data_IF_038431840508
#
_entry.id   IF_038431840508
#
_cell.length_a   1.000
_cell.length_b   1.000
_cell.length_c   1.000
_cell.angle_alpha   90.00
_cell.angle_beta   90.00
_cell.angle_gamma   90.00
#
_symmetry.space_group_name_H-M   'P 1'
#
loop_
_entity.id
_entity.type
_entity.pdbx_description
1 polymer ?
#
# COMPACT_ATOMS: atom_id res chain seq x y z
N UNK A 1 -13.63 11.37 -9.43
CA UNK A 1 -13.83 11.28 -8.02
C UNK A 1 -12.70 11.54 -7.55
N UNK A 2 -12.91 11.92 -6.44
CA UNK A 2 -11.84 12.16 -5.23
C UNK A 2 -12.02 11.42 -4.18
N UNK A 3 -11.29 10.77 -3.65
CA UNK A 3 -11.41 9.86 -2.43
C UNK A 3 -10.36 9.93 -1.21
N UNK A 4 -10.33 10.47 0.04
CA UNK A 4 -9.36 10.56 0.97
C UNK A 4 -9.67 9.45 1.81
N UNK A 5 -8.44 8.75 1.63
CA UNK A 5 -7.87 7.39 2.55
C UNK A 5 -6.82 7.66 3.28
N UNK A 6 -7.22 6.85 4.68
CA UNK A 6 -6.46 6.97 5.72
C UNK A 6 -6.15 5.36 6.41
N UNK A 7 -4.91 5.14 6.00
CA UNK A 7 -4.59 3.76 6.58
C UNK A 7 -4.10 3.39 8.03
N UNK A 8 -4.47 3.20 9.09
CA UNK A 8 -4.01 2.96 10.13
C UNK A 8 -2.92 2.19 10.05
N UNK A 9 -1.89 1.56 10.54
CA UNK A 9 -1.40 -0.01 10.53
C UNK A 9 -1.67 -0.32 11.87
N UNK A 10 -1.94 -1.62 11.71
CA UNK A 10 -2.02 -2.66 12.36
C UNK A 10 -1.14 -3.84 12.66
N UNK A 11 -0.20 -3.74 12.24
CA UNK A 11 1.07 -4.75 12.03
C UNK A 11 2.12 -3.67 11.22
N UNK A 12 3.81 -4.31 11.66
CA UNK A 12 4.14 -3.41 11.34
C UNK A 12 4.70 -3.60 9.60
N UNK A 13 4.90 -1.90 9.08
CA UNK A 13 5.24 -2.12 7.71
C UNK A 13 7.05 -2.25 7.47
N UNK A 14 7.10 -2.92 6.54
CA UNK A 14 8.58 -2.96 6.29
C UNK A 14 9.03 -2.67 5.27
N UNK A 15 10.43 -1.65 5.38
CA UNK A 15 11.08 -0.99 4.16
C UNK A 15 10.76 -1.56 2.82
N UNK A 16 10.77 -1.05 1.86
CA UNK A 16 10.08 -1.50 0.13
C UNK A 16 11.27 -1.53 -0.68
N UNK A 17 12.73 -0.22 -0.44
CA UNK A 17 13.57 0.22 -0.98
C UNK A 17 14.93 -0.65 -0.27
N UNK A 18 16.36 -1.33 -1.10
CA UNK A 18 17.31 -1.45 -0.88
C UNK A 18 17.97 -0.35 -0.64
N UNK A 19 18.48 -0.36 0.38
CA UNK A 19 20.11 0.77 1.01
C UNK A 19 21.11 0.56 0.63
N UNK A 20 22.43 1.63 0.21
CA UNK A 20 23.61 1.21 0.34
C UNK A 20 24.48 -0.26 1.28
N UNK A 21 23.82 0.34 2.39
CA UNK A 21 24.35 -0.46 3.47
C UNK A 21 23.38 -1.95 3.59
N UNK A 22 23.28 -2.57 2.57
CA UNK A 22 21.78 -3.60 2.53
C UNK A 22 20.78 -3.70 3.21
N UNK A 23 20.38 -2.88 4.19
CA UNK A 23 19.15 -3.06 4.65
C UNK A 23 17.76 -2.78 3.87
N UNK A 24 16.76 -3.27 3.80
CA UNK A 24 15.65 -2.65 3.24
C UNK A 24 15.17 -1.58 4.01
N UNK A 25 15.57 -0.38 3.63
CA UNK A 25 14.27 0.87 4.26
C UNK A 25 13.31 1.40 3.84
N UNK A 26 13.00 3.01 3.87
CA UNK A 26 12.55 4.12 3.24
C UNK A 26 12.86 4.98 2.08
N UNK A 27 12.24 5.65 1.51
CA UNK A 27 12.72 6.61 0.95
C UNK A 27 12.12 7.77 2.21
N UNK A 28 12.89 8.66 2.24
CA UNK A 28 12.91 9.45 3.14
C UNK A 28 12.80 11.07 2.68
N UNK A 29 11.77 11.60 2.84
CA UNK A 29 12.22 13.24 2.58
C UNK A 29 11.60 13.88 3.34
N UNK A 30 12.94 15.02 3.55
CA UNK A 30 12.99 16.19 4.94
C UNK A 30 12.59 15.18 6.10
N UNK A 31 13.51 14.24 6.17
CA UNK A 31 13.52 13.39 7.97
C UNK A 31 11.93 12.41 7.97
N UNK A 32 11.25 12.27 7.21
CA UNK A 32 10.04 11.91 7.61
C UNK A 32 9.90 10.36 6.38
N UNK A 33 9.63 9.32 6.83
CA UNK A 33 9.88 8.01 5.69
C UNK A 33 8.50 8.19 4.91
N UNK A 34 8.64 7.43 3.28
CA UNK A 34 7.63 8.18 2.70
C UNK A 34 7.67 6.96 1.72
N UNK A 35 6.01 6.77 1.64
CA UNK A 35 5.90 5.76 0.23
C UNK A 35 5.78 5.89 -0.83
N UNK A 36 6.64 5.59 -1.66
CA UNK A 36 5.95 5.42 -3.02
C UNK A 36 4.87 5.32 -3.69
N UNK A 37 3.93 6.02 -4.50
CA UNK A 37 2.84 5.76 -4.57
C UNK A 37 2.26 4.62 -5.80
N UNK A 38 3.49 3.85 -6.57
CA UNK A 38 3.54 2.92 -6.51
C UNK A 38 3.51 1.67 -6.29
N UNK A 39 3.86 1.50 -4.60
CA UNK A 39 3.48 0.51 -3.86
C UNK A 39 2.28 0.33 -3.42
N UNK A 40 1.04 1.49 -3.43
CA UNK A 40 0.44 1.39 -3.39
C UNK A 40 -0.84 0.66 -4.33
N UNK A 41 -0.39 1.26 -5.80
CA UNK A 41 -0.79 0.63 -7.27
C UNK A 41 -0.65 -0.38 -7.38
N UNK A 42 0.48 -1.37 -6.82
CA UNK A 42 1.04 -2.31 -6.68
C UNK A 42 0.18 -3.55 -5.92
N UNK A 43 -0.09 -3.48 -4.44
CA UNK A 43 -1.09 -3.49 -3.47
C UNK A 43 -2.84 -3.72 -4.35
N UNK A 44 -3.16 -2.37 -4.79
CA UNK A 44 -4.38 -2.31 -5.71
C UNK A 44 -4.79 -3.28 -6.68
N UNK A 45 -3.79 -3.41 -7.85
CA UNK A 45 -3.65 -4.58 -8.58
C UNK A 45 -3.49 -5.75 -7.88
N UNK A 46 -3.12 -6.09 -7.10
CA UNK A 46 -2.90 -7.40 -6.48
C UNK A 46 -4.38 -7.85 -5.60
N UNK A 47 -5.06 -6.97 -5.03
CA UNK A 47 -6.27 -7.08 -4.23
C UNK A 47 -7.56 -7.27 -5.05
N UNK A 48 -7.68 -6.48 -5.96
CA UNK A 48 -8.46 -6.29 -7.35
C UNK A 48 -8.39 -7.91 -7.96
N UNK A 49 -6.92 -8.07 -8.05
CA UNK A 49 -7.11 -9.64 -8.91
C UNK A 49 -7.54 -10.43 -8.30
N UNK A 50 -7.36 -10.65 -6.85
CA UNK A 50 -8.03 -11.64 -5.68
C UNK A 50 -9.34 -11.03 -5.93
N UNK A 51 -10.34 -10.05 -5.47
CA UNK A 51 -11.59 -10.12 -5.07
C UNK A 51 -11.97 -10.07 -6.47
N UNK A 52 -11.39 -9.92 -7.89
CA UNK A 52 -12.58 -10.53 -9.25
C UNK A 52 -12.61 -11.81 -9.37
N UNK A 53 -11.69 -12.86 -8.35
CA UNK A 53 -12.29 -13.94 -8.17
C UNK A 53 -13.44 -14.78 -7.15
N UNK A 54 -13.71 -13.74 -6.21
CA UNK A 54 -14.18 -13.97 -5.37
C UNK A 54 -15.63 -13.85 -5.76
N UNK A 55 -16.74 -14.70 -5.75
CA UNK A 55 -18.06 -14.47 -5.97
C UNK A 55 -18.72 -13.88 -4.94
N UNK A 56 -19.47 -12.69 -4.99
CA UNK A 56 -20.14 -11.81 -3.89
C UNK A 56 -19.15 -10.37 -3.56
N UNK A 57 -18.46 -10.17 -3.99
CA UNK A 57 -17.57 -9.16 -4.22
C UNK A 57 -18.06 -8.14 -5.03
N UNK A 58 -18.51 -6.89 -4.52
CA UNK A 58 -18.37 -5.55 -5.57
C UNK A 58 -17.25 -5.67 -6.73
N UNK A 59 -16.13 -6.03 -6.39
CA UNK A 59 -15.10 -6.10 -7.81
C UNK A 59 -15.79 -7.07 -8.89
N UNK A 60 -16.13 -8.67 -8.30
CA UNK A 60 -16.89 -9.84 -8.81
C UNK A 60 -18.16 -9.20 -9.62
N UNK A 61 -18.53 -8.30 -9.00
CA UNK A 61 -19.93 -8.31 -10.20
C UNK A 61 -19.59 -7.33 -10.59
N UNK A 62 -19.02 -6.11 -10.80
CA UNK A 62 -18.13 -5.19 -11.89
C UNK A 62 -17.68 -6.08 -13.15
N UNK A 63 -17.80 -6.90 -12.83
CA UNK A 63 -16.43 -7.71 -14.07
C UNK A 63 -15.19 -7.39 -14.61
N UNK A 64 -14.66 -6.48 -13.62
CA UNK A 64 -13.26 -6.02 -13.80
C UNK A 64 -12.26 -7.17 -14.34
N UNK A 65 -12.24 -7.00 -15.57
CA UNK A 65 -11.20 -7.96 -16.09
C UNK A 65 -10.09 -7.30 -16.52
N UNK A 66 -9.62 -6.01 -17.00
CA UNK A 66 -8.67 -5.27 -17.21
C UNK A 66 -8.05 -4.32 -16.11
N UNK A 67 -8.47 -4.68 -15.00
CA UNK A 67 -8.11 -3.74 -13.42
C UNK A 67 -6.64 -3.61 -13.70
N UNK A 68 -5.26 -4.49 -13.93
CA UNK A 68 -4.20 -3.89 -13.70
C UNK A 68 -4.34 -2.72 -15.09
N UNK A 69 -4.41 -2.68 -16.11
CA UNK A 69 -4.71 -0.93 -17.08
C UNK A 69 -5.69 -0.19 -16.71
N UNK A 70 -6.52 -0.10 -15.83
CA UNK A 70 -7.30 0.58 -14.89
C UNK A 70 -6.68 1.12 -13.86
N UNK A 71 -6.05 0.13 -13.34
CA UNK A 71 -4.99 0.79 -12.08
C UNK A 71 -3.49 1.94 -12.26
N UNK A 72 -3.15 1.37 -13.15
CA UNK A 72 -2.06 2.22 -14.03
C UNK A 72 -2.76 3.78 -14.60
N UNK A 73 -3.67 3.49 -15.20
CA UNK A 73 -4.35 4.89 -16.04
C UNK A 73 -5.05 5.52 -15.61
N UNK A 74 -6.11 4.96 -14.58
CA UNK A 74 -7.32 5.73 -14.08
C UNK A 74 -7.22 5.64 -12.61
N UNK A 75 -6.16 5.57 -12.11
CA UNK A 75 -5.97 5.41 -10.13
C UNK A 75 -4.34 6.19 -10.00
N UNK A 76 -4.87 7.75 -9.59
CA UNK A 76 -3.92 8.17 -9.07
C UNK A 76 -3.69 8.58 -7.86
N UNK A 77 -2.64 8.18 -7.02
CA UNK A 77 -2.23 8.73 -5.08
C UNK A 77 -1.78 10.33 -5.00
N UNK A 78 -1.92 10.85 -4.70
CA UNK A 78 -1.45 11.96 -4.26
C UNK A 78 -1.00 12.34 -2.91
N UNK A 79 -0.21 12.58 -2.21
CA UNK A 79 0.95 13.26 -2.71
C UNK A 79 1.62 11.90 -3.31
N UNK A 80 2.75 11.95 -3.96
CA UNK A 80 3.71 10.81 -4.93
C UNK A 80 5.01 11.03 -4.14
N UNK A 81 5.62 10.83 -3.33
CA UNK A 81 5.67 9.88 -2.66
C UNK A 81 4.56 9.80 -1.41
N UNK A 82 3.66 9.31 -0.84
CA UNK A 82 3.15 9.19 0.47
C UNK A 82 3.89 9.33 1.72
N UNK A 83 3.46 10.67 2.42
CA UNK A 83 4.17 10.25 3.74
C UNK A 83 3.56 9.50 4.93
N UNK A 84 4.55 9.14 5.76
CA UNK A 84 4.24 8.32 6.73
C UNK A 84 4.35 8.71 7.86
N UNK A 85 2.96 9.34 8.64
CA UNK A 85 3.38 9.69 9.97
C UNK A 85 2.87 8.57 11.21
N UNK A 86 4.34 8.73 11.61
CA UNK A 86 5.11 7.36 12.52
C UNK A 86 4.25 7.66 14.26
N UNK A 87 3.68 6.36 14.28
CA UNK A 87 3.55 6.30 16.00
C UNK A 87 4.70 6.46 16.59
N UNK A 88 5.91 6.21 16.31
CA UNK A 88 7.24 5.92 16.92
C UNK A 88 8.20 6.10 16.24
N UNK A 89 9.80 5.18 16.82
CA UNK A 89 10.61 5.25 16.15
C UNK A 89 10.57 4.48 15.03
N UNK A 90 11.61 4.48 14.15
CA UNK A 90 11.48 3.66 12.90
C UNK A 90 12.45 2.54 13.30
N UNK A 91 12.15 1.23 13.56
CA UNK A 91 12.57 0.13 14.30
C UNK A 91 13.81 -0.36 12.96
N UNK A 92 14.60 -2.01 13.36
CA UNK A 92 15.13 -2.83 12.40
C UNK A 92 14.24 -3.89 13.03
N UNK A 93 14.41 -4.90 11.58
CA UNK A 93 13.61 -6.35 12.07
C UNK A 93 14.84 -7.10 11.23
N UNK A 94 15.56 -8.10 12.06
CA UNK A 94 16.96 -8.67 11.35
C UNK A 94 16.18 -10.33 11.55
N UNK A 95 16.63 -10.86 10.04
CA UNK A 95 15.82 -12.49 9.42
C UNK A 95 16.48 -13.05 9.02
N UNK A 96 17.05 -14.53 9.28
CA UNK A 96 17.43 -15.01 8.34
C UNK A 96 16.59 -15.42 7.05
N UNK A 97 17.60 -15.43 5.78
CA UNK A 97 17.09 -15.53 4.31
C UNK A 97 17.94 -16.91 3.92
N UNK A 98 16.85 -17.91 3.46
CA UNK A 98 17.71 -18.69 2.95
C UNK A 98 18.09 -18.71 1.32
N UNK A 99 19.04 -18.55 0.72
CA UNK A 99 18.96 -18.23 -0.58
C UNK A 99 19.69 -19.17 -1.18
N UNK A 100 19.20 -19.71 -2.54
CA UNK A 100 19.70 -20.70 -2.95
C UNK A 100 20.37 -20.51 -4.67
N UNK A 101 21.77 -20.56 -5.00
CA UNK A 101 21.84 -20.47 -6.35
C UNK A 101 22.39 -21.90 -7.26
N UNK A 102 22.85 -21.94 -8.04
CA UNK A 102 23.57 -22.82 -8.73
C UNK A 102 24.64 -23.72 -7.67
N UNK A 103 25.12 -23.17 -7.21
CA UNK A 103 26.24 -23.87 -6.12
C UNK A 103 25.70 -24.44 -4.77
N UNK A 104 24.43 -24.34 -4.81
CA UNK A 104 23.88 -24.81 -2.98
C UNK A 104 22.87 -23.19 -2.09
N UNK A 105 22.59 -24.05 -1.60
CA UNK A 105 21.81 -23.13 -0.73
C UNK A 105 22.65 -22.58 0.95
N UNK A 106 22.92 -21.04 0.77
CA UNK A 106 22.97 -20.71 2.18
C UNK A 106 22.14 -19.54 2.61
N UNK A 107 22.68 -19.56 4.12
CA UNK A 107 22.21 -18.72 4.73
C UNK A 107 22.51 -17.35 5.14
N UNK A 108 21.66 -15.97 4.54
CA UNK A 108 22.25 -14.70 4.62
C UNK A 108 21.42 -14.47 5.94
N UNK A 109 22.15 -13.35 6.21
CA UNK A 109 21.01 -12.21 7.30
C UNK A 109 20.39 -10.80 6.47
N UNK A 110 19.19 -10.56 6.42
CA UNK A 110 18.75 -9.69 5.97
C UNK A 110 17.84 -8.46 6.83
N UNK A 111 18.50 -7.22 6.66
CA UNK A 111 18.18 -6.63 8.17
C UNK A 111 16.92 -5.55 6.97
N UNK A 112 15.46 -4.90 7.89
CA UNK A 112 14.67 -3.95 7.30
C UNK A 112 14.19 -3.29 8.37
N UNK A 113 14.20 -1.72 7.88
CA UNK A 113 13.66 -1.14 8.44
C UNK A 113 12.30 -1.32 8.78
N UNK A 114 11.78 -0.63 9.94
CA UNK A 114 10.20 -1.07 10.40
C UNK A 114 9.52 0.14 11.25
N UNK A 115 8.30 0.11 10.37
CA UNK A 115 7.15 1.33 10.69
C UNK A 115 6.87 0.88 12.04
N UNK A 116 6.42 1.31 12.65
CA UNK A 116 5.43 0.76 14.31
C UNK A 116 4.35 0.51 13.74
N UNK A 117 3.56 0.24 14.26
CA UNK A 117 2.16 -0.16 14.66
C UNK A 117 1.66 1.37 15.49
N UNK A 118 0.29 1.22 14.41
CA UNK A 118 -0.35 3.05 14.37
C UNK A 118 0.16 3.87 13.92
N UNK A 119 0.98 3.80 13.18
CA UNK A 119 1.32 5.17 12.33
C UNK A 119 0.35 4.44 10.93
N UNK A 120 0.47 6.01 10.52
CA UNK A 120 -0.79 6.26 9.37
C UNK A 120 -0.37 6.96 8.55
N UNK A 121 -0.78 6.77 7.29
CA UNK A 121 -0.77 6.74 5.93
C UNK A 121 -1.86 8.01 5.29
N UNK A 122 -1.78 9.08 5.52
CA UNK A 122 -2.94 9.81 4.31
C UNK A 122 -2.40 10.11 3.24
N UNK A 123 -3.19 9.81 2.59
CA UNK A 123 -3.42 10.11 0.77
C UNK A 123 -4.77 10.20 0.28
N UNK A 124 -4.42 10.69 -0.87
CA UNK A 124 -5.90 11.20 -1.88
C UNK A 124 -5.77 10.36 -3.19
N UNK A 125 -6.55 9.41 -3.55
CA UNK A 125 -6.89 8.52 -4.66
C UNK A 125 -7.78 9.01 -5.48
N UNK A 126 -7.60 10.18 -6.83
CA UNK A 126 -8.18 10.34 -7.67
C UNK A 126 -8.44 9.64 -8.41
N UNK A 127 -9.37 9.01 -9.31
CA UNK A 127 -10.02 8.44 -9.79
C UNK A 127 -10.59 8.77 -11.33
N UNK A 128 -10.40 8.27 -12.78
CA UNK A 128 -10.97 8.62 -14.20
C UNK A 128 -11.86 7.44 -14.24
N UNK A 129 -13.38 7.78 -14.54
CA UNK A 129 -14.07 6.87 -15.26
C UNK A 129 -15.09 6.64 -13.97
N UNK A 130 -15.56 5.02 -14.31
CA UNK A 130 -16.68 4.53 -13.49
C UNK A 130 -15.85 3.78 -12.49
N UNK A 131 -15.11 4.60 -11.41
CA UNK A 131 -14.81 3.32 -10.29
C UNK A 131 -15.60 4.57 -9.26
N UNK A 132 -16.43 3.50 -8.85
CA UNK A 132 -17.29 3.93 -7.67
C UNK A 132 -17.14 3.53 -6.36
N UNK A 133 -17.28 4.80 -5.20
CA UNK A 133 -16.63 4.63 -3.86
C UNK A 133 -16.83 3.39 -3.05
N UNK A 134 -17.53 2.52 -3.46
CA UNK A 134 -17.99 1.14 -3.15
C UNK A 134 -17.17 0.18 -3.22
N UNK A 135 -16.48 0.25 -4.75
CA UNK A 135 -15.51 -0.34 -4.73
C UNK A 135 -13.51 -0.03 -4.27
N UNK A 136 -13.44 1.09 -3.96
CA UNK A 136 -12.29 1.70 -3.29
C UNK A 136 -12.45 1.60 -1.84
N UNK A 137 -13.24 1.74 -1.53
CA UNK A 137 -13.82 0.92 -0.49
C UNK A 137 -13.54 -0.31 0.37
N UNK A 138 -14.17 -1.05 -0.17
CA UNK A 138 -13.82 -2.59 -0.73
C UNK A 138 -12.17 -2.87 -1.39
N UNK A 139 -12.11 -2.57 -1.81
CA UNK A 139 -9.68 -2.59 -2.07
C UNK A 139 -9.35 -2.14 -1.21
N UNK A 140 -9.68 -1.34 -0.35
CA UNK A 140 -8.69 -0.60 0.85
C UNK A 140 -8.75 -1.45 2.47
N UNK A 141 -10.48 -2.04 2.71
CA UNK A 141 -10.71 -2.75 3.62
C UNK A 141 -10.21 -4.10 3.95
N UNK A 142 -9.74 -4.47 2.45
CA UNK A 142 -9.06 -5.84 2.14
C UNK A 142 -7.57 -6.23 2.49
N UNK A 143 -7.47 -4.66 2.74
CA UNK A 143 -6.16 -4.74 3.31
C UNK A 143 -5.56 -5.23 4.62
N UNK A 144 -6.63 -5.16 5.26
CA UNK A 144 -6.53 -5.74 7.00
C UNK A 144 -6.13 -7.14 7.08
N UNK A 145 -6.44 -8.10 6.03
CA UNK A 145 -6.00 -9.27 5.70
C UNK A 145 -4.77 -9.68 4.73
N UNK A 146 -4.49 -8.85 3.74
CA UNK A 146 -3.68 -8.30 2.82
C UNK A 146 -2.35 -8.05 3.40
N UNK A 147 -2.49 -7.01 3.50
CA UNK A 147 -1.10 -6.12 3.89
C UNK A 147 -0.21 -5.02 2.97
N UNK A 148 0.10 -4.16 3.11
CA UNK A 148 0.39 -3.61 2.76
C UNK A 148 2.53 -3.92 2.17
N UNK A 149 3.08 -3.34 1.17
CA UNK A 149 4.50 -3.17 1.01
C UNK A 149 5.00 -5.12 1.14
N UNK A 150 6.58 -5.29 1.87
CA UNK A 150 7.20 -6.37 1.91
C UNK A 150 6.80 -7.74 2.78
N UNK A 151 6.67 -8.65 2.83
CA UNK A 151 6.96 -9.81 3.47
C UNK A 151 5.30 -9.80 3.91
N UNK A 152 4.01 -9.65 3.18
CA UNK A 152 3.07 -9.87 3.74
C UNK A 152 2.60 -11.38 3.55
N UNK A 153 3.31 -12.31 3.21
CA UNK A 153 2.82 -13.53 3.88
C UNK A 153 3.08 -13.70 5.77
N UNK A 154 4.40 -13.10 6.03
CA UNK A 154 4.83 -13.52 7.30
C UNK A 154 3.20 -12.56 8.63
N UNK A 155 2.51 -11.48 7.79
CA UNK A 155 1.63 -10.80 8.63
C UNK A 155 1.61 -9.35 8.34
N UNK A 156 3.20 -8.74 8.04
CA UNK A 156 3.88 -7.78 7.91
C UNK A 156 2.54 -6.54 6.92
N UNK A 157 2.58 -5.53 7.49
CA UNK A 157 1.64 -4.19 6.55
C UNK A 157 0.35 -4.51 6.93
N UNK A 158 -0.24 -5.01 7.75
CA UNK A 158 -1.77 -4.87 7.66
C UNK A 158 -2.14 -3.85 8.36
N UNK A 159 -3.08 -2.89 7.81
CA UNK A 159 -3.83 -1.85 8.32
C UNK A 159 -5.12 -2.06 8.31
N UNK A 160 -5.84 -0.93 8.95
CA UNK A 160 -7.76 -0.53 8.45
C UNK A 160 -7.64 0.73 7.81
N UNK A 161 -8.09 0.76 6.93
CA UNK A 161 -8.63 1.58 6.34
C UNK A 161 -10.12 2.24 6.27
N UNK A 162 -9.63 4.02 6.28
CA UNK A 162 -10.71 4.40 6.06
C UNK A 162 -11.18 5.44 4.84
N UNK A 163 -11.92 5.44 3.90
CA UNK A 163 -12.59 6.29 2.94
C UNK A 163 -13.11 6.83 3.13
N UNK A 164 -12.94 8.15 2.59
CA UNK A 164 -14.10 9.17 2.12
C UNK A 164 -14.25 9.75 1.49
N UNK A 165 -15.21 9.99 0.59
CA UNK A 165 -15.55 10.42 -1.31
C UNK A 165 -15.62 12.32 -0.75
N UNK A 166 -14.63 12.81 -1.32
CA UNK A 166 -14.28 14.49 -1.09
C UNK A 166 -15.34 14.80 -2.43
N UNK A 167 -16.62 15.13 -2.09
CA UNK A 167 -17.50 15.71 -2.80
C UNK A 167 -16.83 17.56 -3.05
N UNK A 168 -16.90 17.53 -4.79
CA UNK A 168 -15.97 18.38 -5.31
C UNK A 168 -17.20 20.01 -4.72
N UNK A 169 -16.89 20.41 -3.80
CA UNK A 169 -17.30 21.92 -3.49
C UNK A 169 -16.70 22.62 -4.73
N UNK A 170 -17.18 23.15 -5.36
CA UNK A 170 -17.11 23.93 -6.89
C UNK A 170 -16.58 25.29 -6.11
N UNK A 171 -15.69 25.85 -5.95
CA UNK A 171 -15.17 27.26 -5.91
C UNK A 171 -15.90 27.99 -7.36
N UNK A 172 -16.72 28.26 -6.53
CA UNK A 172 -17.78 29.38 -7.26
C UNK A 172 -16.47 30.40 -6.24
N UNK A 173 -16.16 31.50 -6.82
CA UNK A 173 -15.60 32.25 -6.38
C UNK A 173 -14.75 33.60 -7.22
N UNK A 174 -15.24 34.32 -8.34
CA UNK A 174 -14.70 35.20 -8.33
C UNK A 174 -14.44 35.32 -9.69
#
# INVERSE_FOLDING_TARGET
MEFEVWLTLVSPLLGTVPQEDGTTGFHYENGVPVLPAYVVKGFLKEVIGTLAKVAGTVTFRKKRKAFKKMVARQVEILPDPVPISLSGPVGKLTRPLWVSDSKGGRMLIAVSEVVPVGSVLGFRVRTIGDILEEEVREWFVYGEKYGLGRWRSGGYGRFKAEVKEVEDVGEREN
#
